data_IF_332429805853
#
_entry.id   IF_332429805853
#
_cell.length_a   1.000
_cell.length_b   1.000
_cell.length_c   1.000
_cell.angle_alpha   90.00
_cell.angle_beta   90.00
_cell.angle_gamma   90.00
#
_symmetry.space_group_name_H-M   'P 1'
#
loop_
_entity.id
_entity.type
_entity.pdbx_description
1 polymer ?
#
# COMPACT_ATOMS: atom_id res chain seq x y z
N UNK A 1 -16.55 -8.91 27.33
CA UNK A 1 -16.52 -8.47 26.29
C UNK A 1 -14.77 -8.64 26.31
N UNK A 2 -14.33 -9.87 24.71
CA UNK A 2 -12.68 -9.21 24.59
C UNK A 2 -12.78 -7.91 24.02
N UNK A 3 -11.66 -7.12 24.83
CA UNK A 3 -11.06 -6.04 24.05
C UNK A 3 -10.69 -6.36 22.45
N UNK A 4 -11.22 -5.28 21.67
CA UNK A 4 -11.13 -5.06 20.60
C UNK A 4 -9.48 -5.41 20.12
N UNK A 5 -8.93 -6.59 18.90
CA UNK A 5 -7.29 -6.33 19.23
C UNK A 5 -6.93 -5.43 17.77
N UNK A 6 -6.07 -4.52 18.09
CA UNK A 6 -5.50 -3.90 17.41
C UNK A 6 -3.92 -3.90 16.54
N UNK A 7 -3.80 -3.52 15.12
CA UNK A 7 -2.76 -3.46 14.46
C UNK A 7 -2.23 -2.30 14.10
N UNK A 8 -1.67 -1.26 14.66
CA UNK A 8 -0.81 -0.50 14.28
C UNK A 8 0.55 -0.11 13.40
N UNK A 9 0.55 0.45 12.32
CA UNK A 9 1.80 0.80 11.52
C UNK A 9 2.06 2.48 12.05
N UNK A 10 2.98 2.10 12.55
CA UNK A 10 3.94 3.76 13.05
C UNK A 10 4.51 4.12 12.34
N UNK A 11 3.68 5.32 12.18
CA UNK A 11 4.71 6.73 11.14
C UNK A 11 6.03 7.34 11.98
N UNK A 12 7.08 7.68 11.40
CA UNK A 12 8.33 7.92 11.69
C UNK A 12 8.10 9.50 13.06
N UNK A 13 7.13 9.96 12.68
CA UNK A 13 6.74 11.43 13.53
C UNK A 13 5.75 10.46 14.96
N UNK A 14 5.43 9.78 15.04
CA UNK A 14 4.50 9.22 16.08
C UNK A 14 2.99 8.97 15.47
N UNK A 15 2.60 9.64 14.15
CA UNK A 15 1.68 8.97 13.71
C UNK A 15 1.14 7.74 13.56
N UNK A 16 -0.03 7.25 13.41
CA UNK A 16 -0.32 5.64 13.55
C UNK A 16 -1.62 5.52 11.96
N UNK A 17 -1.55 4.39 11.53
CA UNK A 17 -2.55 3.79 10.96
C UNK A 17 -2.78 2.53 11.24
N UNK A 18 -4.10 2.48 12.01
CA UNK A 18 -4.71 1.80 13.06
C UNK A 18 -6.09 0.85 12.35
N UNK A 19 -5.74 -0.34 12.34
CA UNK A 19 -6.36 -1.44 11.71
C UNK A 19 -6.85 -2.31 13.06
N UNK A 20 -8.20 -2.21 13.18
CA UNK A 20 -8.77 -3.21 14.17
C UNK A 20 -9.62 -4.40 13.98
N UNK A 21 -9.53 -5.51 14.74
CA UNK A 21 -10.48 -6.09 14.86
C UNK A 21 -11.65 -6.01 15.68
N UNK A 22 -12.88 -6.47 15.77
CA UNK A 22 -14.35 -6.99 17.11
C UNK A 22 -15.21 -8.33 16.29
N UNK A 23 -14.31 -9.28 17.23
CA UNK A 23 -15.02 -10.29 16.84
C UNK A 23 -14.64 -11.65 16.99
N UNK A 24 -15.28 -12.67 16.97
CA UNK A 24 -14.82 -14.04 17.07
C UNK A 24 -13.30 -14.38 16.27
N UNK A 25 -12.73 -14.46 16.89
CA UNK A 25 -10.92 -14.81 15.94
C UNK A 25 -11.17 -15.52 14.94
N UNK A 26 -12.10 -16.74 15.08
CA UNK A 26 -11.96 -17.72 14.27
C UNK A 26 -12.83 -17.58 13.01
N UNK A 27 -13.55 -16.51 13.11
CA UNK A 27 -14.33 -16.01 11.79
C UNK A 27 -13.41 -15.11 10.95
N UNK A 28 -12.51 -14.63 11.40
CA UNK A 28 -11.68 -13.24 11.11
C UNK A 28 -10.14 -13.51 10.93
N UNK A 29 -10.03 -13.00 9.34
CA UNK A 29 -8.39 -13.32 9.11
C UNK A 29 -7.40 -12.11 9.99
N UNK A 30 -7.45 -11.59 10.25
CA UNK A 30 -6.87 -10.42 11.52
C UNK A 30 -5.49 -10.97 12.05
N UNK A 31 -5.63 -12.21 12.39
CA UNK A 31 -4.12 -12.10 13.07
C UNK A 31 -3.08 -12.82 11.85
N UNK A 32 -3.31 -13.16 10.68
CA UNK A 32 -3.25 -13.49 9.38
C UNK A 32 -2.27 -11.99 8.76
N UNK A 33 -3.10 -11.51 8.92
CA UNK A 33 -2.54 -9.97 8.49
C UNK A 33 -1.63 -9.70 9.63
N UNK A 34 -1.32 -9.27 10.95
CA UNK A 34 -0.36 -8.93 11.63
C UNK A 34 0.75 -9.79 11.64
N UNK A 35 0.89 -11.31 11.06
CA UNK A 35 2.01 -12.27 10.81
C UNK A 35 2.26 -11.63 9.45
N UNK A 36 1.66 -11.06 8.43
CA UNK A 36 2.11 -10.63 7.23
C UNK A 36 2.86 -9.28 7.20
N UNK A 37 2.02 -8.59 8.21
CA UNK A 37 2.86 -6.90 8.60
C UNK A 37 4.16 -7.47 9.66
N UNK A 38 4.05 -8.25 10.03
CA UNK A 38 4.64 -8.84 11.15
C UNK A 38 4.71 -7.99 12.58
N UNK A 39 3.56 -7.72 12.64
CA UNK A 39 3.17 -6.84 13.89
C UNK A 39 2.29 -7.59 14.66
N UNK A 40 2.19 -7.67 16.02
CA UNK A 40 1.61 -8.72 16.72
C UNK A 40 0.49 -7.50 17.18
N UNK A 41 -0.94 -8.53 16.77
CA UNK A 41 -1.77 -7.54 17.34
C UNK A 41 -1.94 -7.17 19.05
N UNK A 42 -2.28 -6.34 18.82
CA UNK A 42 -2.52 -5.33 20.41
C UNK A 42 -4.13 -5.81 21.01
N UNK A 43 -4.02 -5.81 22.20
CA UNK A 43 -5.40 -5.26 22.96
C UNK A 43 -5.71 -4.34 23.66
N UNK A 44 -4.74 -3.33 23.40
CA UNK A 44 -4.86 -1.92 23.57
C UNK A 44 -6.41 -1.33 23.42
N UNK A 45 -6.75 -0.54 23.91
CA UNK A 45 -7.74 -0.02 23.48
C UNK A 45 -7.20 1.51 23.57
N UNK A 46 -7.12 1.54 21.85
CA UNK A 46 -6.89 2.93 21.39
C UNK A 46 -7.45 3.80 21.08
N UNK A 47 -8.86 3.59 21.61
CA UNK A 47 -9.82 4.49 21.25
C UNK A 47 -10.52 4.84 20.08
N UNK A 48 -9.90 4.64 19.12
CA UNK A 48 -10.10 5.15 17.59
C UNK A 48 -9.23 3.79 16.23
N UNK A 49 -9.88 3.78 15.38
CA UNK A 49 -9.38 2.62 14.28
C UNK A 49 -9.78 3.23 13.08
N UNK A 50 -8.79 3.25 12.10
CA UNK A 50 -8.91 3.78 10.63
C UNK A 50 -10.30 3.31 10.09
N UNK A 51 -9.59 1.60 10.05
CA UNK A 51 -10.63 0.45 9.58
C UNK A 51 -11.00 -0.57 10.21
N UNK A 52 -12.09 -0.95 10.78
CA UNK A 52 -12.15 -2.64 11.48
C UNK A 52 -12.80 -3.35 10.68
N UNK A 53 -12.55 -4.56 10.93
CA UNK A 53 -12.98 -5.83 10.85
C UNK A 53 -13.81 -6.04 11.59
N UNK A 54 -15.20 -6.45 10.91
CA UNK A 54 -16.21 -6.48 11.68
C UNK A 54 -16.91 -8.15 11.49
N UNK A 55 -17.86 -8.51 12.73
CA UNK A 55 -19.04 -9.70 11.83
C UNK A 55 -20.62 -8.82 11.18
N UNK A 56 -20.98 -9.27 9.97
CA UNK A 56 -21.74 -8.90 9.65
C UNK A 56 -22.93 -8.48 10.21
N UNK A 57 -23.19 -9.08 11.32
CA UNK A 57 -23.98 -8.68 12.42
C UNK A 57 -24.16 -7.33 13.38
N UNK A 58 -23.18 -7.05 12.96
CA UNK A 58 -22.60 -5.78 14.15
C UNK A 58 -22.13 -4.74 12.96
N UNK A 59 -22.29 -4.79 11.78
CA UNK A 59 -22.96 -3.47 11.18
C UNK A 59 -23.60 -2.85 11.92
N UNK A 60 -23.53 -1.02 11.61
CA UNK A 60 -24.40 -0.39 12.12
C UNK A 60 -25.71 0.18 10.75
N UNK A 61 -27.17 -0.03 11.35
CA UNK A 61 -28.20 0.32 10.29
C UNK A 61 -28.05 1.35 9.49
N UNK A 62 -27.44 2.58 10.25
CA UNK A 62 -27.16 3.87 9.68
C UNK A 62 -25.93 4.26 8.73
N UNK A 63 -25.17 2.80 8.38
CA UNK A 63 -24.08 3.15 7.37
C UNK A 63 -24.36 3.80 6.52
N UNK A 64 -23.59 4.02 5.79
CA UNK A 64 -23.32 4.21 4.27
C UNK A 64 -22.57 3.42 3.83
N UNK A 65 -22.71 2.22 3.03
CA UNK A 65 -22.85 1.27 2.47
C UNK A 65 -22.03 1.25 1.06
N UNK A 66 -20.81 1.85 1.13
CA UNK A 66 -20.00 1.23 -0.25
C UNK A 66 -20.04 0.66 -1.19
N UNK A 67 -19.92 -0.68 -0.78
CA UNK A 67 -20.00 -1.87 -1.61
C UNK A 67 -20.36 -3.18 -1.01
N UNK A 68 -21.31 -3.78 -1.64
CA UNK A 68 -21.54 -5.10 -1.31
C UNK A 68 -21.28 -6.10 -2.40
N UNK A 69 -20.34 -7.21 -1.90
CA UNK A 69 -19.68 -8.39 -3.05
C UNK A 69 -19.94 -9.53 -2.32
N UNK A 70 -19.90 -10.59 -3.03
CA UNK A 70 -19.77 -11.76 -2.19
C UNK A 70 -19.16 -12.61 -1.58
N UNK A 71 -17.54 -11.51 -0.88
CA UNK A 71 -16.84 -11.98 -0.51
C UNK A 71 -17.02 -11.04 1.42
N UNK A 72 -17.59 -9.85 0.90
CA UNK A 72 -17.28 -8.65 2.04
C UNK A 72 -18.52 -7.71 1.75
N UNK A 73 -18.93 -6.66 2.87
CA UNK A 73 -19.47 -5.67 2.67
C UNK A 73 -18.40 -4.57 3.33
N UNK A 74 -18.29 -3.58 2.24
CA UNK A 74 -17.30 -2.38 3.17
C UNK A 74 -18.67 -1.19 2.96
N UNK A 75 -18.37 -0.50 4.18
CA UNK A 75 -19.35 0.48 5.11
C UNK A 75 -18.71 1.85 5.67
N UNK A 76 -18.57 3.06 5.65
CA UNK A 76 -18.56 4.12 6.31
C UNK A 76 -19.80 4.15 7.77
N UNK A 77 -19.00 4.20 8.33
CA UNK A 77 -19.91 5.02 9.66
C UNK A 77 -20.59 5.84 9.72
N UNK A 78 -21.76 6.26 10.05
CA UNK A 78 -22.77 7.41 9.80
C UNK A 78 -22.17 9.17 9.91
N UNK A 79 -20.65 8.92 10.38
CA UNK A 79 -20.36 10.04 10.60
C UNK A 79 -19.01 10.46 9.74
N UNK A 80 -18.63 9.28 9.19
CA UNK A 80 -17.72 9.00 7.85
C UNK A 80 -16.69 9.18 8.43
N UNK A 81 -16.25 9.18 9.97
CA UNK A 81 -14.99 8.90 10.55
C UNK A 81 -13.86 7.16 10.20
N UNK A 82 -15.11 6.28 10.20
CA UNK A 82 -14.46 4.82 10.58
C UNK A 82 -15.28 4.12 9.09
N UNK A 83 -14.29 3.14 8.89
CA UNK A 83 -14.51 2.54 7.59
C UNK A 83 -14.79 1.21 8.53
N UNK A 84 -15.69 0.23 7.97
CA UNK A 84 -15.99 -1.18 8.07
C UNK A 84 -16.37 -1.90 7.47
N UNK A 85 -15.46 -3.25 7.63
CA UNK A 85 -15.47 -4.43 6.46
C UNK A 85 -15.91 -5.65 7.30
N UNK A 86 -17.02 -5.79 6.68
CA UNK A 86 -17.87 -7.09 7.12
C UNK A 86 -17.52 -8.48 6.12
N UNK A 87 -16.71 -8.93 6.86
CA UNK A 87 -16.81 -10.70 6.38
C UNK A 87 -18.05 -11.54 6.40
N UNK A 88 -18.37 -12.50 5.06
CA UNK A 88 -19.25 -13.40 5.21
C UNK A 88 -19.13 -14.51 5.91
N UNK A 89 -20.06 -15.36 7.17
CA UNK A 89 -19.92 -16.27 7.89
C UNK A 89 -19.70 -17.37 7.32
N UNK A 90 -19.65 -17.61 5.61
CA UNK A 90 -19.36 -18.77 4.91
C UNK A 90 -18.00 -18.85 4.90
N UNK A 91 -17.09 -19.25 5.19
CA UNK A 91 -16.30 -20.01 4.56
C UNK A 91 -16.07 -20.06 2.61
N UNK A 92 -15.56 -19.32 1.63
CA UNK A 92 -15.65 -19.60 0.77
C UNK A 92 -14.48 -20.83 0.21
N UNK A 93 -14.46 -21.37 -0.61
CA UNK A 93 -14.03 -22.43 -1.31
C UNK A 93 -12.69 -22.19 -1.27
N UNK A 94 -12.39 -20.73 -1.36
CA UNK A 94 -10.64 -20.31 -1.49
C UNK A 94 -10.38 -19.28 -0.22
N UNK A 95 -10.02 -19.85 0.73
CA UNK A 95 -10.39 -19.11 2.45
C UNK A 95 -9.09 -17.98 1.63
N UNK A 96 -7.44 -18.86 1.70
CA UNK A 96 -7.15 -17.70 1.27
C UNK A 96 -7.46 -16.87 0.34
N UNK A 97 -7.26 -16.85 -0.90
CA UNK A 97 -7.99 -15.88 -1.55
C UNK A 97 -9.05 -14.71 -0.88
N UNK A 98 -9.73 -15.20 -0.28
CA UNK A 98 -10.79 -14.31 0.85
C UNK A 98 -10.04 -13.50 1.54
N UNK A 99 -8.68 -14.15 2.43
CA UNK A 99 -7.85 -12.90 3.32
C UNK A 99 -7.39 -12.23 2.72
N UNK A 100 -7.04 -12.66 1.26
CA UNK A 100 -5.85 -11.34 0.63
C UNK A 100 -6.89 -10.51 0.19
N UNK A 101 -8.23 -10.47 -0.41
CA UNK A 101 -9.16 -9.44 -0.37
C UNK A 101 -9.71 -8.69 0.99
N UNK A 102 -10.16 -9.38 2.03
CA UNK A 102 -10.30 -8.45 3.50
C UNK A 102 -8.63 -7.81 3.70
N UNK A 103 -7.84 -8.29 3.82
CA UNK A 103 -6.69 -7.56 4.20
C UNK A 103 -6.38 -6.59 3.10
N UNK A 104 -5.67 -6.55 2.30
CA UNK A 104 -6.24 -5.84 0.67
C UNK A 104 -6.86 -4.26 1.50
N UNK A 105 -8.55 -4.63 1.49
CA UNK A 105 -9.00 -3.94 1.67
C UNK A 105 -9.03 -2.68 3.24
N UNK A 106 -8.53 -4.12 4.28
CA UNK A 106 -8.29 -2.87 5.54
C UNK A 106 -7.30 -2.26 5.52
N UNK A 107 -6.21 -2.31 4.73
CA UNK A 107 -4.93 -1.91 4.56
C UNK A 107 -5.89 -0.20 3.44
N UNK A 108 -6.23 -0.80 2.74
CA UNK A 108 -6.42 0.63 1.60
C UNK A 108 -7.12 1.46 2.38
N UNK A 109 -8.22 1.12 3.01
CA UNK A 109 -9.10 1.93 3.78
C UNK A 109 -8.98 2.63 5.04
N UNK A 110 -7.66 1.64 5.46
CA UNK A 110 -7.06 2.16 7.12
C UNK A 110 -6.08 3.44 6.34
N UNK A 111 -5.09 2.96 5.29
CA UNK A 111 -4.46 4.21 4.81
C UNK A 111 -5.44 5.30 4.32
N UNK A 112 -6.64 5.08 3.85
CA UNK A 112 -7.16 6.01 3.06
C UNK A 112 -7.81 7.48 4.70
N UNK A 113 -7.91 6.60 5.40
CA UNK A 113 -8.55 7.40 6.30
C UNK A 113 -7.74 7.76 7.46
N UNK A 114 -6.49 7.35 7.91
CA UNK A 114 -4.84 7.92 8.07
C UNK A 114 -4.89 9.56 7.40
N UNK A 115 -4.96 9.47 5.68
CA UNK A 115 -4.83 10.50 4.86
C UNK A 115 -5.66 11.88 5.41
N UNK A 116 -7.16 11.17 5.60
CA UNK A 116 -7.97 12.10 5.74
C UNK A 116 -7.99 12.48 7.14
N UNK A 117 -7.99 11.59 8.07
CA UNK A 117 -7.24 12.56 9.46
C UNK A 117 -6.34 13.40 9.52
N UNK A 118 -5.43 13.35 8.86
CA UNK A 118 -4.40 14.23 8.88
C UNK A 118 -2.68 13.25 8.96
N UNK A 119 -2.64 12.16 8.93
CA UNK A 119 -1.27 11.67 8.82
C UNK A 119 -0.44 11.66 7.31
N UNK A 120 0.70 12.20 7.31
CA UNK A 120 1.59 12.32 6.38
C UNK A 120 2.30 10.65 5.24
N UNK A 121 1.12 10.25 5.13
CA UNK A 121 1.47 8.70 4.51
C UNK A 121 0.18 8.50 3.32
N UNK A 122 1.15 7.61 2.60
CA UNK A 122 0.31 6.93 1.42
C UNK A 122 0.50 5.72 0.70
N UNK A 123 -0.60 4.84 0.45
CA UNK A 123 -0.10 3.90 -0.19
C UNK A 123 -0.03 3.88 -1.76
N UNK A 124 1.19 3.68 -1.95
CA UNK A 124 1.61 3.82 -3.65
C UNK A 124 1.05 2.45 -4.57
N UNK A 125 0.82 2.55 -5.32
CA UNK A 125 1.05 1.33 -6.32
C UNK A 125 2.46 1.41 -7.05
N UNK A 126 3.25 0.72 -6.71
CA UNK A 126 4.68 0.62 -7.25
C UNK A 126 5.46 -0.52 -6.75
N UNK A 127 6.51 -1.01 -7.57
CA UNK A 127 7.11 -1.90 -7.26
C UNK A 127 8.57 -1.10 -6.12
N UNK A 128 8.99 -1.71 -4.98
CA UNK A 128 9.67 -1.27 -4.65
C UNK A 128 11.21 -2.20 -4.06
N UNK A 129 12.47 -1.80 -4.95
CA UNK A 129 13.62 -2.67 -4.89
C UNK A 129 14.65 -1.96 -3.73
N UNK A 130 14.78 -3.21 -2.75
CA UNK A 130 15.66 -2.98 -2.18
C UNK A 130 17.46 -2.73 -2.81
N UNK A 131 18.25 -1.41 -2.42
CA UNK A 131 19.30 -2.07 -2.17
C UNK A 131 20.28 -1.51 -1.17
N UNK A 132 21.35 -1.61 -1.00
CA UNK A 132 22.25 -1.58 0.43
C UNK A 132 22.25 0.03 0.57
N UNK A 133 21.92 0.80 0.50
CA UNK A 133 21.59 2.88 0.88
C UNK A 133 20.04 2.82 1.16
N UNK A 134 19.23 2.15 0.42
CA UNK A 134 17.47 2.01 0.99
C UNK A 134 16.49 1.50 -0.23
N UNK A 135 15.28 2.08 -0.85
CA UNK A 135 14.75 1.71 -1.61
C UNK A 135 14.48 2.26 -2.54
N UNK A 136 14.48 2.04 -3.77
CA UNK A 136 13.93 2.82 -5.36
C UNK A 136 12.41 2.16 -5.66
N UNK A 137 11.72 2.71 -5.83
CA UNK A 137 10.52 3.18 -6.18
C UNK A 137 10.27 2.95 -8.04
N UNK A 138 9.87 2.07 -8.51
CA UNK A 138 9.43 1.89 -10.15
C UNK A 138 7.67 1.68 -10.02
N UNK A 139 7.66 3.42 -10.44
CA UNK A 139 6.06 3.59 -10.97
C UNK A 139 5.91 3.44 -12.33
N UNK A 140 4.37 3.08 -12.71
CA UNK A 140 3.78 2.41 -13.95
C UNK A 140 2.33 2.64 -13.84
N UNK A 141 1.44 1.92 -15.24
CA UNK A 141 0.35 1.72 -14.96
C UNK A 141 -0.03 0.52 -14.48
N UNK A 142 -0.85 -0.07 -14.27
CA UNK A 142 -1.46 -1.50 -14.19
C UNK A 142 -0.67 -2.30 -15.46
N UNK A 143 -0.35 -3.72 -15.52
CA UNK A 143 0.21 -4.12 -17.16
C UNK A 143 1.36 -3.58 -17.53
N UNK A 144 2.40 -2.89 -17.09
CA UNK A 144 3.40 -2.10 -17.99
C UNK A 144 4.28 -2.53 -17.17
N UNK A 145 4.80 -3.74 -16.36
CA UNK A 145 5.08 -4.80 -16.05
C UNK A 145 6.36 -4.92 -14.63
N UNK A 146 6.16 -4.39 -13.67
CA UNK A 146 6.48 -3.43 -12.32
C UNK A 146 6.93 -4.79 -11.89
N UNK A 147 5.59 -5.90 -11.65
CA UNK A 147 6.13 -7.54 -11.28
C UNK A 147 7.12 -8.00 -11.97
N UNK A 148 7.41 -7.51 -13.52
CA UNK A 148 8.56 -8.27 -14.55
C UNK A 148 9.74 -7.86 -13.63
N UNK A 149 9.66 -6.61 -13.41
CA UNK A 149 11.13 -5.91 -13.12
C UNK A 149 11.37 -6.24 -11.79
N UNK A 150 10.13 -6.48 -11.01
CA UNK A 150 10.57 -7.20 -9.72
C UNK A 150 11.50 -8.84 -9.32
N UNK A 151 10.69 -9.34 -10.52
CA UNK A 151 10.82 -10.50 -9.97
C UNK A 151 12.57 -10.79 -11.04
N UNK A 152 12.49 -9.75 -12.21
CA UNK A 152 14.23 -9.84 -12.91
C UNK A 152 15.10 -8.97 -11.39
N UNK A 153 14.64 -8.49 -10.08
CA UNK A 153 15.37 -7.77 -9.40
C UNK A 153 15.93 -8.97 -8.75
N UNK A 154 15.36 -10.12 -8.61
CA UNK A 154 15.36 -11.18 -7.51
C UNK A 154 16.09 -11.92 -7.97
N UNK A 155 15.75 -12.19 -9.33
CA UNK A 155 16.91 -13.33 -10.03
C UNK A 155 17.94 -13.22 -10.23
N UNK A 156 18.71 -11.06 -9.70
CA UNK A 156 19.72 -11.10 -10.21
C UNK A 156 20.24 -11.21 -8.82
N UNK A 157 19.81 -11.85 -7.61
CA UNK A 157 20.19 -11.30 -6.40
C UNK A 157 20.17 -10.23 -5.25
N UNK A 158 19.04 -9.41 -5.96
CA UNK A 158 18.04 -8.22 -5.34
C UNK A 158 17.35 -8.33 -4.56
N UNK A 159 16.78 -7.64 -3.52
CA UNK A 159 15.62 -8.08 -2.67
C UNK A 159 14.22 -6.87 -3.30
N UNK A 160 13.21 -6.94 -2.71
CA UNK A 160 12.09 -6.54 -3.14
C UNK A 160 11.25 -6.55 -2.07
N UNK A 161 11.26 -5.18 -1.73
CA UNK A 161 10.30 -4.63 -0.29
C UNK A 161 8.73 -4.62 -0.95
N UNK A 162 8.01 -4.99 -2.05
CA UNK A 162 6.99 -4.41 -2.71
C UNK A 162 7.15 -4.87 -4.22
N UNK A 163 6.23 -5.65 -4.71
CA UNK A 163 5.74 -5.57 -6.02
C UNK A 163 4.62 -5.05 -6.46
N UNK A 164 3.86 -4.58 -5.32
CA UNK A 164 2.39 -4.27 -6.07
C UNK A 164 2.01 -2.66 -5.09
N UNK A 165 2.31 -2.57 -3.89
CA UNK A 165 2.07 -1.48 -3.20
C UNK A 165 2.66 -1.41 -2.04
N UNK A 166 2.95 -0.48 -1.36
CA UNK A 166 4.33 -0.04 -0.29
C UNK A 166 3.72 1.52 0.07
N UNK A 167 3.76 1.30 1.25
CA UNK A 167 3.50 2.76 1.69
C UNK A 167 4.50 3.66 2.32
N UNK A 168 4.52 5.01 1.46
CA UNK A 168 5.08 5.90 1.72
C UNK A 168 4.91 6.78 3.32
N UNK A 169 5.79 7.22 3.66
CA UNK A 169 5.54 7.93 5.00
C UNK A 169 6.67 9.10 4.72
N UNK A 170 5.52 10.18 4.77
CA UNK A 170 6.57 11.81 4.49
C UNK A 170 6.67 12.49 5.55
N UNK A 171 6.43 11.85 6.78
CA UNK A 171 6.15 12.35 8.36
C UNK A 171 7.44 13.09 8.99
N UNK A 172 8.65 11.98 8.20
CA UNK A 172 10.08 12.50 8.77
C UNK A 172 10.34 14.55 8.41
N UNK A 173 10.97 15.04 9.37
CA UNK A 173 11.29 16.42 9.56
C UNK A 173 12.92 16.80 8.87
N UNK A 174 13.25 15.58 8.26
CA UNK A 174 15.00 15.02 7.65
C UNK A 174 14.76 15.65 6.21
N UNK A 175 13.57 15.70 6.01
CA UNK A 175 12.89 15.81 4.64
C UNK A 175 13.30 14.02 3.62
N UNK A 176 13.46 13.12 4.10
CA UNK A 176 13.46 11.75 3.82
C UNK A 176 12.14 11.04 4.03
N UNK A 177 11.56 10.62 3.07
CA UNK A 177 10.57 9.74 2.41
C UNK A 177 11.10 8.30 3.00
N UNK A 178 10.40 7.52 3.89
CA UNK A 178 10.57 6.33 4.10
C UNK A 178 9.38 5.11 3.71
N UNK A 179 9.87 4.24 3.59
CA UNK A 179 9.16 3.16 2.44
C UNK A 179 8.84 2.20 3.85
N UNK A 180 7.45 1.76 3.88
CA UNK A 180 6.98 0.66 5.10
C UNK A 180 6.85 -0.46 3.75
N UNK A 181 7.53 -1.69 4.27
CA UNK A 181 6.97 -2.82 4.03
C UNK A 181 5.15 -3.25 3.68
N UNK A 182 4.51 -3.63 2.95
CA UNK A 182 2.93 -3.38 2.56
C UNK A 182 2.93 -5.26 1.99
N UNK A 183 2.34 -6.05 2.89
CA UNK A 183 2.00 -7.54 1.84
C UNK A 183 0.78 -6.46 0.65
N UNK A 184 1.59 -7.67 -0.72
CA UNK A 184 1.20 -7.59 -1.56
C UNK A 184 0.00 -8.37 -2.17
N UNK A 185 -0.89 -7.95 -2.86
CA UNK A 185 -2.01 -9.22 -3.38
C UNK A 185 -0.65 -10.04 -3.88
N UNK A 186 0.08 -10.19 -5.03
CA UNK A 186 0.87 -11.21 -5.75
C UNK A 186 1.34 -11.92 -4.54
N UNK A 187 1.98 -11.27 -3.61
CA UNK A 187 1.90 -12.17 -2.68
C UNK A 187 1.17 -13.31 -1.82
N UNK A 188 0.38 -12.18 -1.39
CA UNK A 188 -0.61 -13.28 -0.79
C UNK A 188 -1.45 -14.21 -1.96
N UNK A 189 -1.32 -14.16 -3.12
CA UNK A 189 -2.23 -14.62 -4.45
C UNK A 189 -1.13 -16.20 -4.45
N UNK A 190 0.29 -16.17 -4.21
CA UNK A 190 0.93 -16.84 -4.59
C UNK A 190 1.40 -17.97 -3.77
N UNK A 191 0.67 -17.68 -2.29
CA UNK A 191 1.06 -18.61 -1.08
C UNK A 191 2.45 -18.36 -0.91
N UNK A 192 2.78 -17.54 -1.10
CA UNK A 192 4.53 -17.59 -1.00
C UNK A 192 4.51 -17.43 0.41
N UNK A 193 5.18 -17.70 1.30
CA UNK A 193 5.78 -17.34 3.18
C UNK A 193 6.97 -16.69 3.19
N UNK A 194 7.78 -16.82 1.84
CA UNK A 194 9.13 -16.27 1.66
C UNK A 194 8.96 -14.96 1.64
N UNK A 195 8.81 -14.10 2.41
CA UNK A 195 9.25 -12.56 2.25
C UNK A 195 10.80 -12.73 2.68
N UNK A 196 11.61 -11.99 1.92
CA UNK A 196 12.70 -12.01 2.52
C UNK A 196 13.36 -11.00 3.25
N UNK A 197 12.10 -10.58 3.62
CA UNK A 197 12.45 -9.52 4.95
C UNK A 197 11.89 -9.84 6.24
N UNK A 198 13.18 -8.92 6.88
CA UNK A 198 12.42 -8.60 8.10
C UNK A 198 11.53 -7.95 8.70
N UNK A 199 10.60 -8.25 9.21
CA UNK A 199 9.40 -7.32 9.56
C UNK A 199 9.79 -6.02 10.33
N UNK A 200 8.99 -5.18 10.08
CA UNK A 200 8.99 -4.04 10.83
C UNK A 200 10.00 -2.68 9.80
N UNK A 201 10.95 -3.41 9.17
CA UNK A 201 11.48 -2.47 8.64
C UNK A 201 11.33 -1.23 7.61
N UNK A 202 11.89 0.10 7.73
CA UNK A 202 11.20 1.03 7.62
C UNK A 202 12.93 1.42 6.81
N UNK A 203 12.35 1.53 5.39
CA UNK A 203 13.80 2.27 4.81
C UNK A 203 13.64 3.44 3.74
N UNK A 204 14.68 4.24 3.86
CA UNK A 204 14.94 5.69 3.29
C UNK A 204 14.66 4.99 1.54
N UNK A 205 13.42 6.40 1.17
CA UNK A 205 13.61 6.02 -0.44
C UNK A 205 14.61 6.87 -1.22
N UNK A 206 15.61 6.34 -1.57
CA UNK A 206 16.54 6.78 -2.14
C UNK A 206 16.12 7.47 -3.66
N UNK A 207 15.24 6.82 -4.86
CA UNK A 207 14.96 7.35 -5.52
C UNK A 207 13.95 6.66 -6.37
N UNK A 208 13.35 7.68 -7.42
CA UNK A 208 12.12 7.07 -8.06
C UNK A 208 12.21 7.33 -9.44
N UNK A 209 11.61 5.84 -10.14
CA UNK A 209 11.85 6.13 -11.74
C UNK A 209 10.62 5.49 -12.32
N UNK A 210 9.73 6.17 -13.17
CA UNK A 210 9.05 5.93 -14.44
C UNK A 210 9.43 4.48 -14.94
N UNK A 211 8.16 3.71 -15.16
CA UNK A 211 8.63 2.62 -16.14
C UNK A 211 8.06 3.15 -17.46
N UNK A 212 8.78 2.53 -17.88
CA UNK A 212 8.40 1.85 -19.61
C UNK A 212 8.91 1.41 -20.27
N UNK A 213 8.41 1.05 -21.87
CA UNK A 213 8.89 -0.10 -22.66
C UNK A 213 10.34 0.38 -23.66
N UNK A 214 10.92 -0.15 -23.74
CA UNK A 214 12.24 -0.21 -24.31
C UNK A 214 12.42 -0.82 -25.80
N UNK A 215 12.37 0.43 -26.86
CA UNK A 215 11.96 0.01 -27.69
C UNK A 215 13.43 -0.24 -28.90
N UNK A 216 14.85 -0.14 -27.88
CA UNK A 216 15.94 -0.51 -28.25
C UNK A 216 16.81 -1.82 -28.03
N UNK A 217 15.37 -2.53 -27.30
CA UNK A 217 15.80 -3.99 -27.16
C UNK A 217 16.82 -4.48 -25.82
N UNK A 218 17.15 -3.41 -24.95
CA UNK A 218 17.62 -2.93 -24.16
C UNK A 218 17.12 -2.44 -22.95
N UNK A 219 17.74 -2.69 -21.75
CA UNK A 219 17.18 -1.61 -20.55
C UNK A 219 18.19 -0.18 -20.56
N UNK A 220 17.34 0.48 -20.44
CA UNK A 220 18.10 1.88 -20.19
C UNK A 220 17.47 2.80 -19.11
N UNK A 221 18.28 3.99 -18.81
CA UNK A 221 17.69 5.00 -17.70
C UNK A 221 17.53 6.11 -18.43
N UNK A 222 16.76 7.00 -19.15
CA UNK A 222 16.26 7.83 -19.68
C UNK A 222 15.44 8.98 -18.83
N UNK A 223 16.11 10.35 -18.95
CA UNK A 223 15.25 11.36 -18.47
C UNK A 223 13.89 11.44 -19.11
N UNK A 224 13.14 12.33 -18.01
CA UNK A 224 11.87 12.52 -18.26
C UNK A 224 11.40 14.11 -18.55
N UNK A 225 10.46 14.77 -18.92
CA UNK A 225 10.03 15.94 -18.60
C UNK A 225 9.06 16.07 -17.27
N UNK A 226 9.43 16.90 -16.43
CA UNK A 226 8.99 16.73 -15.04
C UNK A 226 7.23 17.00 -15.18
N UNK A 227 6.51 17.44 -16.35
CA UNK A 227 5.38 16.90 -15.94
C UNK A 227 4.79 15.54 -16.38
N UNK A 228 5.75 14.70 -17.05
CA UNK A 228 5.75 13.16 -17.04
C UNK A 228 5.50 12.22 -15.93
N UNK A 229 6.79 13.00 -15.18
CA UNK A 229 7.32 12.38 -13.82
C UNK A 229 6.30 12.75 -12.97
N UNK A 230 5.77 14.08 -12.95
CA UNK A 230 4.68 13.93 -11.80
C UNK A 230 3.28 13.75 -11.95
N UNK A 231 2.64 13.24 -13.53
CA UNK A 231 1.59 12.47 -13.91
C UNK A 231 1.92 11.28 -13.52
N UNK A 232 3.15 10.35 -13.24
CA UNK A 232 3.53 8.93 -13.02
C UNK A 232 3.23 8.85 -11.60
N UNK A 233 4.48 9.81 -11.17
CA UNK A 233 4.23 9.93 -9.18
C UNK A 233 2.60 9.92 -8.95
N UNK A 234 1.61 11.17 -9.20
CA UNK A 234 0.22 11.15 -9.07
C UNK A 234 -0.11 10.19 -9.07
N UNK A 235 -0.21 9.37 -10.64
CA UNK A 235 -1.09 8.37 -10.58
C UNK A 235 -0.83 6.65 -9.93
N UNK A 236 0.40 7.09 -9.53
CA UNK A 236 0.78 5.65 -8.90
C UNK A 236 0.26 5.80 -7.36
N UNK A 237 0.31 7.47 -7.29
CA UNK A 237 0.00 7.33 -5.41
C UNK A 237 -1.58 7.73 -5.17
N UNK A 238 -2.07 7.72 -5.95
CA UNK A 238 -3.83 8.34 -6.35
C UNK A 238 -4.44 6.60 -6.56
N UNK A 239 -3.43 5.68 -7.08
CA UNK A 239 -4.41 4.26 -7.55
C UNK A 239 -5.26 3.55 -7.11
N UNK A 240 -4.78 3.61 -5.80
CA UNK A 240 -5.50 2.93 -4.48
C UNK A 240 -6.68 3.41 -4.03
N UNK A 241 -6.83 4.72 -4.54
CA UNK A 241 -7.54 5.54 -3.65
C UNK A 241 -8.54 5.90 -4.58
N UNK A 242 -8.44 6.07 -6.12
CA UNK A 242 -9.33 6.34 -7.38
C UNK A 242 -10.80 4.89 -7.04
N UNK A 243 -10.15 3.72 -6.69
CA UNK A 243 -11.18 3.05 -6.67
C UNK A 243 -11.83 3.36 -5.02
N UNK A 244 -11.90 3.32 -4.49
CA UNK A 244 -12.27 3.67 -3.14
C UNK A 244 -13.32 4.76 -2.65
N UNK A 245 -11.94 5.86 -3.55
CA UNK A 245 -12.77 7.58 -2.57
C UNK A 245 -13.88 8.18 -3.61
N UNK A 246 -14.50 7.27 -4.76
CA UNK A 246 -15.35 7.72 -5.44
C UNK A 246 -16.75 7.88 -4.60
N UNK A 247 -16.88 7.31 -3.74
CA UNK A 247 -18.05 6.96 -2.92
C UNK A 247 -17.81 7.98 -1.98
N UNK A 248 -16.93 8.59 -0.86
CA UNK A 248 -17.02 9.82 -0.16
C UNK A 248 -17.72 10.88 -0.48
N UNK A 249 -17.95 11.36 0.40
CA UNK A 249 -18.79 13.18 0.13
C UNK A 249 -17.23 13.63 -0.41
N UNK A 250 -17.52 14.72 -0.94
CA UNK A 250 -17.41 15.80 -1.82
C UNK A 250 -15.80 16.56 -1.39
N UNK A 251 -16.32 16.70 -0.40
CA UNK A 251 -15.14 17.47 0.79
C UNK A 251 -14.16 16.47 1.13
N UNK A 252 -14.42 15.31 1.05
CA UNK A 252 -13.05 14.54 1.88
C UNK A 252 -12.24 14.06 0.28
N UNK A 253 -12.99 14.00 -0.83
CA UNK A 253 -12.65 13.71 -1.73
C UNK A 253 -11.70 14.45 -2.07
N UNK A 254 -11.81 15.88 -2.28
CA UNK A 254 -11.21 17.12 -2.20
C UNK A 254 -9.63 17.01 -1.24
N UNK A 255 -9.90 16.79 0.12
CA UNK A 255 -8.87 16.67 0.69
C UNK A 255 -7.68 15.27 0.35
N UNK A 256 -8.33 14.32 0.55
CA UNK A 256 -7.11 13.29 -0.18
C UNK A 256 -6.68 13.79 -1.18
N UNK A 257 -7.35 14.17 -2.50
CA UNK A 257 -7.04 14.22 -3.65
C UNK A 257 -6.07 15.33 -3.45
N UNK A 258 -6.10 16.39 -3.17
CA UNK A 258 -5.44 17.87 -2.81
C UNK A 258 -3.98 17.47 -1.98
N UNK A 259 -3.99 16.33 -0.27
CA UNK A 259 -3.21 15.43 0.16
C UNK A 259 -2.16 14.85 -0.39
N UNK A 260 -2.81 13.64 -1.44
CA UNK A 260 -2.18 12.85 -2.70
C UNK A 260 -1.15 13.94 -3.70
N UNK A 261 -2.13 14.93 -4.25
CA UNK A 261 -1.13 16.25 -4.95
C UNK A 261 0.23 16.51 -4.24
N UNK A 262 0.07 16.83 -3.06
CA UNK A 262 1.18 17.75 -2.53
C UNK A 262 2.35 16.36 -2.33
N UNK A 263 1.73 15.37 -1.92
CA UNK A 263 3.02 14.21 -1.36
C UNK A 263 3.61 13.79 -3.18
N UNK A 264 2.89 14.07 -3.99
CA UNK A 264 3.55 13.78 -5.43
C UNK A 264 4.25 15.06 -5.86
N UNK A 265 4.16 16.39 -5.35
CA UNK A 265 4.99 16.85 -5.55
C UNK A 265 6.13 16.84 -4.94
N UNK A 266 6.45 16.56 -3.78
CA UNK A 266 7.59 16.22 -3.23
C UNK A 266 8.38 15.51 -3.05
N UNK A 267 7.82 14.66 -4.16
CA UNK A 267 8.45 13.33 -4.62
C UNK A 267 9.07 14.01 -5.78
N UNK A 268 8.74 14.69 -6.84
CA UNK A 268 9.05 15.52 -7.51
C UNK A 268 10.33 16.29 -7.79
N UNK A 269 10.14 16.96 -6.77
CA UNK A 269 10.93 18.31 -6.11
C UNK A 269 12.31 17.03 -5.36
N UNK A 270 12.26 16.54 -4.73
CA UNK A 270 13.28 15.51 -4.22
C UNK A 270 14.18 14.62 -5.23
N UNK A 271 13.78 13.84 -5.98
CA UNK A 271 14.23 13.45 -7.08
C UNK A 271 14.18 14.05 -8.87
N UNK A 272 14.98 13.15 -9.13
CA UNK A 272 15.13 13.18 -10.80
C UNK A 272 14.27 13.45 -11.74
N UNK A 273 13.93 13.52 -12.46
CA UNK A 273 12.50 12.70 -13.18
C UNK A 273 13.53 11.88 -14.11
N UNK A 274 13.41 10.30 -14.30
CA UNK A 274 13.89 9.42 -14.90
C UNK A 274 12.91 8.49 -15.22
N UNK A 275 13.12 7.89 -16.22
CA UNK A 275 12.34 6.28 -16.26
C UNK A 275 13.25 5.09 -16.75
N UNK A 276 12.83 4.10 -16.31
CA UNK A 276 13.72 2.79 -16.45
C UNK A 276 12.67 2.15 -17.60
N UNK A 277 13.18 2.47 -18.65
CA UNK A 277 12.93 1.49 -19.82
C UNK A 277 13.45 0.08 -19.86
N UNK A 278 12.30 -0.88 -20.15
CA UNK A 278 12.35 -2.37 -19.59
C UNK A 278 12.40 -3.03 -21.10
N UNK A 279 13.12 -4.19 -20.98
CA UNK A 279 12.80 -5.63 -21.63
C UNK A 279 12.55 -6.43 -20.72
N UNK A 280 12.19 -7.21 -21.41
CA UNK A 280 11.68 -8.86 -20.42
C UNK A 280 12.85 -9.97 -19.94
N UNK A 281 14.21 -9.60 -20.26
CA UNK A 281 14.93 -9.94 -19.89
C UNK A 281 16.29 -9.54 -19.18
N UNK A 282 17.31 -10.16 -19.02
CA UNK A 282 18.67 -9.48 -18.76
C UNK A 282 19.01 -8.88 -17.29
N UNK A 283 20.13 -8.59 -16.90
CA UNK A 283 20.21 -7.51 -15.37
C UNK A 283 19.97 -6.89 -15.28
N UNK A 284 19.25 -6.46 -14.61
CA UNK A 284 17.86 -5.06 -14.54
C UNK A 284 19.05 -4.75 -13.38
N UNK A 285 19.20 -5.53 -12.21
CA UNK A 285 20.16 -5.29 -11.10
C UNK A 285 21.06 -3.68 -11.45
N UNK A 286 22.18 -4.66 -12.46
CA UNK A 286 23.32 -3.34 -13.16
C UNK A 286 23.09 -2.65 -13.62
N UNK A 287 21.73 -2.37 -14.54
CA UNK A 287 21.70 -1.33 -15.19
C UNK A 287 21.32 -0.22 -13.85
N UNK A 288 20.77 -0.43 -13.33
CA UNK A 288 19.69 0.46 -12.47
C UNK A 288 20.96 0.74 -10.96
N UNK A 289 22.19 -0.06 -10.30
CA UNK A 289 23.09 0.37 -9.58
C UNK A 289 23.99 0.91 -10.45
N UNK A 290 24.33 1.11 -11.71
CA UNK A 290 25.24 1.70 -12.67
C UNK A 290 24.67 3.37 -13.24
N UNK A 291 23.71 3.67 -12.75
CA UNK A 291 22.67 4.78 -12.94
C UNK A 291 22.26 5.72 -11.89
N UNK A 292 22.29 5.04 -10.94
CA UNK A 292 21.57 5.76 -9.53
C UNK A 292 22.92 6.11 -8.75
#
# INVERSE_FOLDING_TARGET
MKNPRQIALCLHDGGNIVMQADGPEEDLPFDGLGELLCLKPDETETGFADAELVSPDRLPEDRHTLKKGPLTETAYTADWNRVLIAGWKKKPRREHYYRCCVWQKLLIYAGMNAILRGENAVLAHCAALETDCGVILIFGESGMGKSTASARWRTNGGKCLADDMALLDFSGSDDVIRVHRIPTWSACREERNEWDYPAGEILPLIGVLGLGRSETGRDEIVPLSPAQFFAQCYRSLFYWNLFYAKELPEEKQRILTDRIRTQAEMITNIFAPRALLTVLEGDLKKVIEDNL
#
